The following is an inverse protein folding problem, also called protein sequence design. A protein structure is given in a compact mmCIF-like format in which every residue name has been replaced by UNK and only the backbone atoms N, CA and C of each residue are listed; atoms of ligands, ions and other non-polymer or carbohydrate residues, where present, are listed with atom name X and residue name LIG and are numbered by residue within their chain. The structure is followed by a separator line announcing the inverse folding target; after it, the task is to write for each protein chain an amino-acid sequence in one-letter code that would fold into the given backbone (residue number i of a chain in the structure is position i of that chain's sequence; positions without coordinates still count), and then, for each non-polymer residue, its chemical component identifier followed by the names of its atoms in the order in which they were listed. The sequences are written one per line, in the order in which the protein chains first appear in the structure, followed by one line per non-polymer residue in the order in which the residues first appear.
data_IF_118026255472
#
_entry.id   IF_118026255472
#
_cell.length_a   1.000
_cell.length_b   1.000
_cell.length_c   1.000
_cell.angle_alpha   90.00
_cell.angle_beta   90.00
_cell.angle_gamma   90.00
#
_symmetry.space_group_name_H-M   'P 1'
#
loop_
_entity.id
_entity.type
_entity.pdbx_description
1 polymer ?
#
# COMPACT_ATOMS: atom_id res chain seq x y z
N UNK A 1 15.27 51.85 -33.32
CA UNK A 1 14.70 50.28 -33.92
C UNK A 1 15.18 49.61 -31.61
N UNK A 2 13.80 49.04 -31.56
CA UNK A 2 13.80 48.71 -29.98
C UNK A 2 14.48 47.63 -30.05
N UNK A 3 15.06 46.62 -29.54
CA UNK A 3 16.04 45.57 -29.16
C UNK A 3 14.96 44.79 -28.42
N UNK A 4 14.55 43.43 -29.37
CA UNK A 4 13.47 42.39 -28.81
C UNK A 4 14.20 41.77 -27.62
N UNK A 5 13.08 41.82 -26.77
CA UNK A 5 13.68 41.79 -25.27
C UNK A 5 13.14 39.57 -25.95
N UNK A 6 14.31 38.83 -25.76
CA UNK A 6 14.12 37.44 -25.97
C UNK A 6 13.41 37.36 -24.78
N UNK A 7 12.47 36.44 -24.80
CA UNK A 7 11.74 35.31 -24.09
C UNK A 7 12.61 34.28 -23.53
N UNK A 8 12.95 34.35 -22.21
CA UNK A 8 13.67 33.07 -21.11
C UNK A 8 12.72 32.13 -21.68
N UNK A 9 13.45 31.03 -22.19
CA UNK A 9 12.96 29.48 -22.43
C UNK A 9 13.35 29.01 -21.42
N UNK A 10 12.94 29.01 -20.06
CA UNK A 10 13.33 27.94 -18.92
C UNK A 10 13.17 26.74 -19.81
N UNK A 11 14.13 26.19 -20.16
CA UNK A 11 14.55 24.81 -20.66
C UNK A 11 14.32 23.81 -18.65
N UNK A 12 13.23 23.01 -18.96
CA UNK A 12 13.35 22.74 -17.62
C UNK A 12 14.53 21.65 -17.68
N UNK A 13 15.92 21.31 -17.12
CA UNK A 13 16.76 20.62 -17.01
C UNK A 13 16.26 19.52 -15.95
N UNK A 14 15.95 17.89 -16.63
CA UNK A 14 15.69 16.90 -15.80
C UNK A 14 16.13 16.70 -14.43
N UNK A 15 15.52 17.62 -13.46
CA UNK A 15 15.74 17.05 -12.22
C UNK A 15 15.70 15.57 -11.68
N UNK A 16 16.95 15.27 -11.70
CA UNK A 16 16.82 13.71 -11.29
C UNK A 16 16.09 13.21 -9.88
N UNK A 17 16.12 14.33 -8.81
CA UNK A 17 15.70 14.83 -7.17
C UNK A 17 14.57 14.86 -7.25
N UNK A 18 13.30 14.34 -6.58
CA UNK A 18 12.19 14.61 -6.74
C UNK A 18 12.57 15.64 -5.39
N UNK A 19 11.88 16.93 -5.52
CA UNK A 19 11.82 17.59 -4.61
C UNK A 19 10.98 17.41 -3.22
N UNK A 20 11.35 18.22 -1.78
CA UNK A 20 11.00 17.72 -0.81
C UNK A 20 9.12 17.34 -0.82
N UNK A 21 8.14 18.16 -1.26
CA UNK A 21 6.93 17.76 -1.35
C UNK A 21 6.39 16.29 -2.16
N UNK A 22 7.49 16.54 -3.34
CA UNK A 22 7.15 15.28 -4.10
C UNK A 22 7.40 13.60 -3.40
N UNK A 23 8.46 14.10 -2.67
CA UNK A 23 9.45 12.61 -2.17
C UNK A 23 7.95 12.45 -0.65
N UNK A 24 7.31 13.46 -0.08
CA UNK A 24 6.35 13.62 1.27
C UNK A 24 4.89 12.90 0.66
N UNK A 25 4.60 13.38 -0.69
CA UNK A 25 3.58 12.47 -1.38
C UNK A 25 3.46 11.16 -1.65
N UNK A 26 5.05 10.69 -1.70
CA UNK A 26 5.27 9.31 -2.13
C UNK A 26 5.00 8.42 -0.64
N UNK A 27 5.20 9.23 0.49
CA UNK A 27 5.49 8.65 2.12
C UNK A 27 3.97 8.70 2.32
N UNK A 28 3.23 9.88 2.00
CA UNK A 28 1.79 9.91 2.81
C UNK A 28 0.84 8.66 1.97
N UNK A 29 1.50 8.09 0.55
CA UNK A 29 0.38 7.07 0.16
C UNK A 29 0.30 6.28 0.67
N UNK A 30 -0.55 5.03 0.79
CA UNK A 30 -0.47 3.79 1.16
C UNK A 30 0.27 3.09 0.86
N UNK A 31 1.39 2.38 1.98
CA UNK A 31 2.08 1.49 1.74
C UNK A 31 2.03 0.41 1.49
N UNK A 32 3.33 -0.25 0.84
CA UNK A 32 3.16 -1.46 0.11
C UNK A 32 2.66 -2.74 1.61
N UNK A 33 3.19 -1.96 2.60
CA UNK A 33 2.91 -3.43 3.92
C UNK A 33 1.44 -3.53 4.27
N UNK A 34 0.48 -1.71 4.29
CA UNK A 34 -0.63 -1.87 4.70
C UNK A 34 -1.16 -2.57 3.21
N UNK A 35 -1.24 -2.54 2.05
CA UNK A 35 -1.86 -3.30 1.01
C UNK A 35 -1.45 -4.64 1.10
N UNK A 36 -0.38 -5.23 1.47
CA UNK A 36 0.19 -6.41 1.33
C UNK A 36 -0.96 -7.04 2.72
N UNK A 37 -1.48 -6.60 3.36
CA UNK A 37 -1.88 -7.05 4.39
C UNK A 37 -3.61 -7.42 4.51
N UNK A 38 -4.13 -5.86 3.63
CA UNK A 38 -5.43 -5.94 3.00
C UNK A 38 -5.33 -7.02 1.82
N UNK A 39 -4.52 -7.14 0.78
CA UNK A 39 -5.16 -8.45 -0.32
C UNK A 39 -5.04 -9.71 0.79
N UNK A 40 -4.34 -10.22 1.33
CA UNK A 40 -4.50 -11.11 2.40
C UNK A 40 -5.84 -11.57 3.26
N UNK A 41 -6.39 -10.22 3.86
CA UNK A 41 -7.42 -10.11 4.76
C UNK A 41 -8.42 -11.18 4.21
N UNK A 42 -8.85 -12.58 4.32
CA UNK A 42 -10.06 -13.19 3.90
C UNK A 42 -11.68 -12.72 3.68
N UNK A 43 -11.42 -12.21 4.93
CA UNK A 43 -12.56 -12.02 6.13
C UNK A 43 -13.12 -10.28 6.20
N UNK A 44 -13.27 -9.33 5.36
CA UNK A 44 -13.59 -7.77 4.98
C UNK A 44 -13.12 -7.67 3.99
N UNK A 45 -13.93 -8.03 3.07
CA UNK A 45 -13.95 -7.60 1.56
C UNK A 45 -15.49 -7.59 0.64
N UNK A 46 -15.66 -8.94 1.30
CA UNK A 46 -17.04 -9.24 0.69
C UNK A 46 -18.38 -9.51 1.83
N UNK A 47 -18.10 -9.12 3.05
CA UNK A 47 -19.21 -9.25 4.30
C UNK A 47 -19.85 -7.98 4.72
N UNK A 48 -19.72 -7.07 4.40
CA UNK A 48 -20.68 -5.98 4.91
C UNK A 48 -20.06 -4.84 6.22
N UNK A 49 -19.02 -5.27 6.80
CA UNK A 49 -18.28 -4.31 7.16
C UNK A 49 -17.07 -3.26 6.52
N UNK A 50 -17.19 -2.61 7.21
CA UNK A 50 -16.35 -1.02 6.72
C UNK A 50 -15.15 -1.22 6.29
N UNK A 51 -14.72 -2.05 5.63
CA UNK A 51 -13.40 -2.33 5.17
C UNK A 51 -12.36 -1.12 4.99
N UNK A 52 -10.71 -0.88 4.54
CA UNK A 52 -10.45 0.15 4.60
C UNK A 52 -10.65 0.94 2.99
N UNK A 53 -11.62 1.88 2.78
CA UNK A 53 -11.93 2.50 1.78
C UNK A 53 -11.73 2.06 0.26
N UNK A 54 -12.45 1.27 -0.34
CA UNK A 54 -12.52 0.89 -1.46
C UNK A 54 -12.60 -0.71 -1.74
N UNK A 55 -12.25 -1.70 -0.39
CA UNK A 55 -12.35 -2.46 -0.18
C UNK A 55 -13.79 -3.52 -0.22
N UNK A 56 -14.92 -2.86 -0.13
CA UNK A 56 -15.95 -3.27 0.34
C UNK A 56 -17.00 -3.38 -0.64
N UNK A 57 -17.64 -4.27 -1.11
CA UNK A 57 -18.47 -4.40 -2.13
C UNK A 57 -19.81 -3.54 -2.04
N UNK A 58 -20.36 -3.21 -0.49
CA UNK A 58 -21.12 -2.26 -0.05
C UNK A 58 -19.98 -0.68 -0.05
N UNK A 59 -19.93 -0.36 -1.19
CA UNK A 59 -19.07 0.94 -0.78
C UNK A 59 -20.52 1.98 -0.39
N UNK A 60 -20.17 2.62 0.61
CA UNK A 60 -21.45 3.85 0.26
C UNK A 60 -20.79 4.93 -0.37
N UNK A 61 -21.77 5.30 -1.33
CA UNK A 61 -21.89 6.70 -2.64
C UNK A 61 -20.94 7.70 -1.71
N UNK A 62 -19.80 7.95 -1.46
CA UNK A 62 -19.22 8.99 -1.10
C UNK A 62 -18.81 9.62 -2.33
N UNK A 63 -19.66 11.46 -2.39
CA UNK A 63 -19.73 12.49 -3.54
C UNK A 63 -18.29 13.01 -3.72
N UNK A 64 -17.45 12.85 -3.07
CA UNK A 64 -15.98 13.48 -2.77
C UNK A 64 -15.31 12.27 -3.93
N UNK A 65 -15.39 11.18 -3.53
CA UNK A 65 -14.60 10.40 -4.68
C UNK A 65 -15.11 10.29 -6.19
N UNK A 66 -14.07 9.71 -6.92
CA UNK A 66 -14.32 9.63 -8.10
C UNK A 66 -15.39 8.20 -8.66
N UNK A 67 -16.47 8.86 -9.09
CA UNK A 67 -17.26 7.31 -9.40
C UNK A 67 -17.65 6.75 -8.12
N UNK A 68 -18.12 7.67 -7.45
CA UNK A 68 -18.78 7.51 -5.87
C UNK A 68 -17.92 6.15 -5.48
N UNK A 69 -16.77 5.96 -5.63
CA UNK A 69 -16.12 4.94 -5.03
C UNK A 69 -15.86 3.81 -5.78
N UNK A 70 -16.81 3.81 -6.72
CA UNK A 70 -17.21 2.32 -7.25
C UNK A 70 -16.36 1.39 -7.82
N UNK A 71 -15.42 2.26 -9.51
CA UNK A 71 -14.31 1.61 -9.47
C UNK A 71 -12.95 2.04 -8.63
N UNK A 72 -12.84 1.09 -8.64
CA UNK A 72 -10.84 0.96 -7.42
C UNK A 72 -10.45 -0.25 -7.07
N UNK A 73 -8.94 -0.09 -6.92
CA UNK A 73 -7.62 -1.02 -7.56
C UNK A 73 -7.21 -0.92 -6.53
N UNK A 74 -7.47 -2.23 -5.41
CA UNK A 74 -7.02 -2.73 -4.47
C UNK A 74 -5.16 -2.33 -4.38
N UNK A 75 -4.43 -2.85 -5.63
CA UNK A 75 -3.14 -2.85 -5.07
C UNK A 75 -2.38 -1.84 -5.41
N UNK A 76 -2.89 -0.96 -6.25
CA UNK A 76 -2.19 0.28 -6.75
C UNK A 76 -2.93 1.60 -5.12
N UNK A 77 -4.29 0.91 -4.74
CA UNK A 77 -4.71 2.18 -3.70
C UNK A 77 -5.42 3.60 -4.34
N UNK A 78 -6.21 3.47 -5.67
CA UNK A 78 -6.40 4.30 -6.85
C UNK A 78 -7.76 3.94 -7.11
N UNK A 79 -8.76 4.77 -6.89
CA UNK A 79 -10.01 5.14 -7.72
C UNK A 79 -9.60 5.77 -9.32
N UNK A 80 -10.85 5.20 -9.93
CA UNK A 80 -11.12 5.04 -11.69
C UNK A 80 -12.42 5.81 -11.59
N UNK A 81 -12.43 6.72 -13.03
CA UNK A 81 -13.81 7.36 -12.77
C UNK A 81 -14.97 6.07 -13.43
N UNK A 82 -14.13 4.96 -14.42
CA UNK A 82 -14.71 4.16 -15.09
C UNK A 82 -14.66 2.74 -14.99
N UNK A 83 -15.15 1.71 -15.39
CA UNK A 83 -15.11 0.55 -15.47
C UNK A 83 -13.94 0.20 -16.78
N UNK A 84 -14.26 1.05 -17.90
CA UNK A 84 -12.96 0.76 -18.72
C UNK A 84 -11.51 1.53 -18.02
N UNK A 85 -11.85 2.14 -17.71
CA UNK A 85 -10.76 2.97 -17.47
C UNK A 85 -9.51 1.63 -15.86
N UNK A 86 -10.15 1.53 -15.20
CA UNK A 86 -9.95 0.28 -14.39
C UNK A 86 -9.38 -1.31 -15.00
N UNK A 87 -10.00 -1.42 -16.07
CA UNK A 87 -9.66 -2.90 -17.04
C UNK A 87 -8.41 -2.06 -17.66
N UNK A 88 -8.28 -1.00 -18.29
CA UNK A 88 -6.96 -0.23 -18.84
C UNK A 88 -5.94 -0.32 -18.16
N UNK A 89 -5.91 -0.10 -16.29
CA UNK A 89 -5.21 0.13 -15.59
C UNK A 89 -4.59 -1.16 -15.32
N UNK A 90 -5.38 -2.16 -15.29
CA UNK A 90 -5.22 -3.56 -14.72
C UNK A 90 -4.10 -4.33 -15.62
N UNK A 91 -4.17 -3.73 -17.12
CA UNK A 91 -2.64 -4.05 -18.43
C UNK A 91 -1.78 -3.15 -18.28
N UNK A 92 -1.74 -2.41 -17.58
CA UNK A 92 -0.51 -1.64 -17.26
C UNK A 92 0.56 -2.33 -17.04
N UNK A 93 1.80 -1.89 -17.13
CA UNK A 93 3.17 -2.37 -16.95
C UNK A 93 3.14 -2.01 -14.65
N UNK A 94 2.95 -1.03 -14.92
CA UNK A 94 3.27 -0.67 -13.21
C UNK A 94 2.65 -1.04 -12.65
N UNK A 95 0.94 -1.38 -12.98
CA UNK A 95 0.55 -2.20 -12.26
C UNK A 95 0.40 -3.89 -11.83
N UNK A 96 1.29 -4.44 -13.00
CA UNK A 96 1.58 -5.83 -13.03
C UNK A 96 2.67 -5.72 -12.23
N UNK A 97 4.00 -4.95 -12.30
CA UNK A 97 5.30 -4.76 -11.32
C UNK A 97 4.46 -4.75 -9.76
N UNK A 98 3.35 -4.32 -9.46
CA UNK A 98 2.92 -3.81 -7.98
C UNK A 98 2.22 -5.32 -7.78
N UNK A 99 1.15 -5.61 -8.84
CA UNK A 99 0.86 -7.69 -7.90
C UNK A 99 1.98 -8.13 -7.79
N UNK A 100 3.18 -8.23 -8.80
CA UNK A 100 4.21 -9.33 -8.48
C UNK A 100 4.93 -8.50 -7.28
N UNK A 101 5.22 -7.40 -6.83
CA UNK A 101 5.58 -6.96 -5.29
C UNK A 101 5.18 -7.27 -4.35
N UNK A 102 3.66 -7.21 -4.32
CA UNK A 102 2.48 -7.89 -3.41
C UNK A 102 2.38 -9.11 -3.50
N UNK A 103 2.79 -10.33 -4.28
CA UNK A 103 2.69 -11.60 -4.10
C UNK A 103 3.47 -12.41 -3.82
N UNK A 104 4.97 -11.28 -3.57
CA UNK A 104 6.13 -11.78 -3.07
C UNK A 104 6.50 -12.28 -1.64
N UNK A 105 7.47 -12.02 -1.10
CA UNK A 105 7.79 -12.43 0.40
C UNK A 105 7.11 -10.99 0.80
N UNK A 106 6.76 -11.29 2.43
CA UNK A 106 6.38 -9.77 3.44
C UNK A 106 7.15 -9.06 3.07
N UNK A 107 6.73 -7.57 3.49
CA UNK A 107 7.39 -6.72 2.90
C UNK A 107 8.26 -6.47 4.57
N UNK A 108 9.28 -5.56 4.44
CA UNK A 108 9.93 -4.73 5.37
C UNK A 108 8.59 -4.52 6.69
N UNK A 109 8.98 -4.94 7.91
CA UNK A 109 8.07 -4.75 8.83
C UNK A 109 8.92 -3.78 10.14
N UNK A 110 8.63 -3.08 11.19
CA UNK A 110 9.20 -2.90 12.57
C UNK A 110 9.88 -3.57 12.70
N UNK A 111 9.53 -5.35 12.87
CA UNK A 111 10.15 -6.36 14.17
C UNK A 111 11.12 -6.84 13.12
N UNK A 112 11.30 -6.87 11.69
CA UNK A 112 12.41 -7.16 11.17
C UNK A 112 13.67 -5.90 10.98
N UNK A 113 13.18 -4.60 10.90
CA UNK A 113 14.20 -3.60 11.40
C UNK A 113 14.36 -4.04 13.40
N UNK A 114 14.41 -4.52 13.82
CA UNK A 114 14.46 -4.71 15.58
C UNK A 114 14.89 -5.90 15.31
N UNK A 115 14.65 -6.76 14.76
CA UNK A 115 15.85 -8.02 14.54
C UNK A 115 17.03 -7.59 13.79
N UNK A 116 17.13 -6.77 13.13
CA UNK A 116 18.68 -6.45 12.39
C UNK A 116 19.52 -5.55 13.48
N UNK A 117 18.91 -4.75 14.32
CA UNK A 117 19.68 -3.93 14.95
C UNK A 117 20.09 -4.33 16.57
N UNK A 118 19.47 -5.56 16.78
CA UNK A 118 19.90 -6.40 17.98
C UNK A 118 19.19 -6.07 18.78
N UNK A 119 17.25 -5.71 18.80
CA UNK A 119 16.66 -5.49 19.53
C UNK A 119 15.20 -6.69 19.42
N UNK A 120 15.64 -7.62 18.82
CA UNK A 120 14.50 -8.50 18.84
C UNK A 120 14.67 -8.98 20.15
N UNK A 121 13.30 -9.92 19.96
CA UNK A 121 12.62 -10.53 21.47
C UNK A 121 13.83 -11.09 22.35
N UNK A 122 14.58 -10.87 23.48
CA UNK A 122 14.99 -11.35 23.95
C UNK A 122 14.46 -13.17 24.33
N UNK A 123 15.59 -14.12 23.79
CA UNK A 123 15.49 -14.95 23.77
C UNK A 123 15.95 -16.09 25.49
N UNK A 124 15.03 -16.07 26.16
CA UNK A 124 14.51 -16.09 27.35
C UNK A 124 14.53 -17.33 27.05
N UNK A 125 15.45 -18.03 26.69
CA UNK A 125 15.59 -19.97 26.33
C UNK A 125 14.10 -20.17 27.28
N UNK A 126 13.44 -21.57 27.24
CA UNK A 126 12.42 -22.39 27.82
C UNK A 126 12.46 -21.97 29.39
N UNK A 127 11.98 -21.56 29.45
CA UNK A 127 11.04 -21.12 31.01
C UNK A 127 11.36 -22.18 31.77
N UNK A 128 12.26 -22.61 32.70
CA UNK A 128 12.38 -23.54 33.76
C UNK A 128 11.64 -23.30 34.37
N UNK A 129 10.30 -23.68 34.52
CA UNK A 129 9.71 -23.99 35.71
C UNK A 129 8.18 -23.78 35.17
N UNK A 130 7.07 -24.09 35.26
CA UNK A 130 5.44 -23.63 35.29
C UNK A 130 4.81 -24.62 34.80
N UNK A 131 4.50 -26.23 35.56
CA UNK A 131 3.83 -26.82 35.37
C UNK A 131 2.31 -27.14 34.80
N UNK A 132 2.20 -28.13 34.25
CA UNK A 132 0.75 -27.99 33.78
C UNK A 132 0.37 -29.41 33.05
N UNK A 133 -0.12 -30.31 34.16
CA UNK A 133 -1.05 -31.75 34.10
C UNK A 133 -0.20 -32.52 32.98
N UNK A 134 -0.22 -33.87 33.05
CA UNK A 134 -0.08 -34.73 31.85
C UNK A 134 -1.72 -35.07 31.84
N UNK A 135 -2.40 -35.05 30.86
CA UNK A 135 -3.99 -35.88 31.05
C UNK A 135 -3.58 -37.38 30.16
N UNK A 136 -3.48 -38.81 31.20
CA UNK A 136 -3.60 -39.88 30.89
C UNK A 136 -4.91 -39.63 30.41
N UNK A 137 -5.66 -40.62 28.98
CA UNK A 137 -6.57 -41.02 28.66
C UNK A 137 -6.27 -42.53 27.66
N UNK A 138 -6.89 -43.52 28.49
CA UNK A 138 -6.63 -44.51 27.98
C UNK A 138 -6.87 -45.33 26.35
#
# INVERSE_FOLDING_TARGET
MPSGKSKKTHSKGRKTKLHKRGVRKIFSARHIDQVWEDVRKTDGVHDGKVGPLGTTDKVELDEDLPAHGQHFCIACSRYFINETALQDHLGTKPHRRRVKELMGARPHNQADADWAAGMGAPDNGPRSGGGGVASMDQ
#
